data_IF_466903741502
#
_entry.id   IF_466903741502
#
_cell.length_a   1.000
_cell.length_b   1.000
_cell.length_c   1.000
_cell.angle_alpha   90.00
_cell.angle_beta   90.00
_cell.angle_gamma   90.00
#
_symmetry.space_group_name_H-M   'P 1'
#
loop_
_entity.id
_entity.type
_entity.pdbx_description
1 polymer ?
#
# COMPACT_ATOMS: atom_id res chain seq x y z
N UNK A 1 11.62 5.20 18.00
CA UNK A 1 12.16 5.59 16.11
C UNK A 1 12.72 6.77 16.00
N UNK A 2 13.94 7.03 15.96
CA UNK A 2 14.07 8.20 15.15
C UNK A 2 13.95 8.42 13.37
N UNK A 3 12.52 8.89 13.08
CA UNK A 3 12.61 9.03 11.72
C UNK A 3 14.18 9.82 11.29
N UNK A 4 14.37 9.38 10.39
CA UNK A 4 15.68 10.31 9.63
C UNK A 4 15.19 11.78 8.61
N UNK A 5 15.51 12.61 9.20
CA UNK A 5 14.87 13.63 8.99
C UNK A 5 15.08 13.86 7.24
N UNK A 6 14.78 13.68 6.50
CA UNK A 6 14.95 13.86 5.11
C UNK A 6 15.17 15.34 4.72
N UNK A 7 16.45 15.13 3.96
CA UNK A 7 16.59 16.04 3.20
C UNK A 7 16.03 16.61 1.39
N UNK A 8 16.55 17.54 0.93
CA UNK A 8 16.26 17.90 -0.01
C UNK A 8 16.66 16.49 -1.58
N UNK A 9 17.84 16.32 -1.17
CA UNK A 9 18.49 15.55 -1.93
C UNK A 9 17.69 13.79 -1.88
N UNK A 10 17.04 13.61 -0.83
CA UNK A 10 16.43 12.20 -0.30
C UNK A 10 15.23 12.25 -1.38
N UNK A 11 14.55 13.27 -1.44
CA UNK A 11 13.71 14.27 -1.94
C UNK A 11 13.33 13.81 -3.25
N UNK A 12 14.48 14.70 -3.82
CA UNK A 12 15.22 14.17 -5.58
C UNK A 12 15.32 13.07 -5.75
N UNK A 13 15.77 12.18 -5.14
CA UNK A 13 16.03 10.73 -5.22
C UNK A 13 14.80 9.75 -5.41
N UNK A 14 13.54 9.79 -4.55
CA UNK A 14 12.83 9.88 -4.29
C UNK A 14 11.83 10.20 -5.34
N UNK A 15 11.28 10.90 -5.80
CA UNK A 15 11.13 11.53 -6.93
C UNK A 15 11.85 10.79 -8.26
N UNK A 16 12.91 10.56 -8.56
CA UNK A 16 13.12 9.98 -9.63
C UNK A 16 12.85 8.59 -9.75
N UNK A 17 13.15 7.76 -8.62
CA UNK A 17 12.31 6.49 -8.20
C UNK A 17 11.04 6.39 -8.56
N UNK A 18 10.50 6.98 -7.96
CA UNK A 18 8.69 7.14 -8.09
C UNK A 18 8.62 7.21 -9.73
N UNK A 19 9.39 8.06 -10.80
CA UNK A 19 9.11 7.65 -12.26
C UNK A 19 9.51 6.48 -12.64
N UNK A 20 10.78 5.78 -12.26
CA UNK A 20 10.91 4.87 -12.45
C UNK A 20 11.58 3.72 -11.49
N UNK A 21 11.24 2.84 -10.99
CA UNK A 21 11.89 2.38 -9.93
C UNK A 21 12.80 1.27 -10.41
N UNK A 22 12.87 1.40 -11.75
CA UNK A 22 14.29 0.60 -12.59
C UNK A 22 15.54 1.09 -12.60
N UNK A 23 15.49 2.42 -12.84
CA UNK A 23 16.49 4.03 -12.89
C UNK A 23 17.75 3.64 -12.26
N UNK A 24 19.16 3.44 -13.04
CA UNK A 24 20.28 2.98 -12.63
C UNK A 24 20.79 4.03 -12.11
N UNK A 25 21.45 3.55 -10.50
CA UNK A 25 22.02 4.60 -10.22
C UNK A 25 23.34 5.83 -10.53
N UNK A 26 23.80 5.22 -11.68
CA UNK A 26 24.55 6.31 -12.71
C UNK A 26 23.17 6.94 -13.49
N UNK A 27 22.43 7.22 -13.82
CA UNK A 27 21.53 7.99 -14.56
C UNK A 27 21.11 8.92 -13.24
N UNK A 28 20.57 8.29 -12.07
CA UNK A 28 19.88 9.54 -11.16
C UNK A 28 21.23 10.28 -10.42
N UNK A 29 22.40 9.31 -10.45
CA UNK A 29 23.77 10.16 -9.67
C UNK A 29 24.00 11.27 -11.13
N UNK A 30 23.93 11.36 -12.04
CA UNK A 30 24.27 11.84 -13.34
C UNK A 30 23.25 13.36 -13.69
N UNK A 31 21.93 13.33 -13.20
CA UNK A 31 20.83 14.00 -13.06
C UNK A 31 20.91 15.21 -12.36
N UNK A 32 21.17 14.29 -10.84
CA UNK A 32 21.39 15.02 -9.60
C UNK A 32 22.66 16.01 -9.17
N UNK A 33 23.74 15.60 -10.27
CA UNK A 33 25.41 16.22 -9.52
C UNK A 33 25.71 15.70 -9.17
N UNK A 34 26.02 14.03 -8.06
CA UNK A 34 26.46 13.88 -7.30
C UNK A 34 27.44 12.57 -7.82
N UNK A 35 27.50 12.17 -6.39
CA UNK A 35 28.17 10.86 -6.87
C UNK A 35 27.37 9.70 -7.09
N UNK A 36 27.97 8.32 -7.46
CA UNK A 36 27.06 6.99 -7.63
C UNK A 36 27.23 6.63 -6.21
N UNK A 37 28.05 6.43 -5.48
CA UNK A 37 28.33 6.37 -3.69
C UNK A 37 27.25 7.43 -3.08
N UNK A 38 27.10 8.54 -2.78
CA UNK A 38 26.26 9.12 -2.62
C UNK A 38 24.78 8.49 -2.89
N UNK A 39 24.04 7.88 -4.18
CA UNK A 39 23.34 8.01 -4.14
C UNK A 39 22.61 6.92 -3.68
N UNK A 40 23.59 5.47 -3.97
CA UNK A 40 23.50 4.11 -3.47
C UNK A 40 23.58 4.21 -1.80
N UNK A 41 23.93 4.98 -1.23
CA UNK A 41 23.91 5.45 0.32
C UNK A 41 22.62 5.76 1.08
N UNK A 42 21.95 6.66 -0.01
CA UNK A 42 21.13 7.16 0.42
C UNK A 42 19.90 6.36 0.26
N UNK A 43 19.64 5.94 -1.26
CA UNK A 43 18.86 4.31 -1.40
C UNK A 43 18.75 3.45 -0.57
N UNK A 44 20.58 3.17 0.22
CA UNK A 44 19.85 1.80 0.92
C UNK A 44 19.50 2.47 2.33
N UNK A 45 19.48 3.27 2.78
CA UNK A 45 19.08 4.17 4.02
C UNK A 45 17.72 3.89 3.59
N UNK A 46 17.25 4.92 3.32
CA UNK A 46 15.93 4.66 2.55
C UNK A 46 14.77 3.68 2.63
N UNK A 47 15.28 2.35 1.89
CA UNK A 47 15.03 1.38 1.95
C UNK A 47 14.91 0.64 3.02
N UNK A 48 16.28 0.55 3.91
CA UNK A 48 16.36 0.30 5.38
C UNK A 48 15.57 0.80 6.35
N UNK A 49 14.92 1.92 6.06
CA UNK A 49 13.98 2.76 7.37
C UNK A 49 12.77 2.78 6.59
N UNK A 50 12.40 2.16 5.86
CA UNK A 50 10.84 1.49 4.86
C UNK A 50 10.21 3.42 4.41
N UNK A 51 11.30 3.84 3.98
CA UNK A 51 10.85 5.33 3.94
C UNK A 51 10.36 5.43 1.88
N UNK A 52 11.24 4.45 1.17
CA UNK A 52 10.84 3.56 0.48
C UNK A 52 10.55 2.34 -0.49
N UNK A 53 9.79 1.72 -1.06
CA UNK A 53 10.19 0.19 -1.51
C UNK A 53 9.43 0.00 -2.78
N UNK A 54 10.63 -0.69 -3.39
CA UNK A 54 10.52 -0.94 -5.07
C UNK A 54 9.97 -2.15 -5.31
N UNK A 55 9.15 -2.04 -6.31
CA UNK A 55 8.22 -3.08 -6.39
C UNK A 55 7.55 -3.05 -7.66
N UNK A 56 7.54 -4.41 -8.28
CA UNK A 56 7.14 -4.67 -9.61
C UNK A 56 5.39 -4.48 -9.58
N UNK A 57 4.93 -3.34 -9.81
CA UNK A 57 3.20 -3.86 -9.99
C UNK A 57 2.75 -4.30 -11.06
N UNK A 58 2.25 -5.11 -10.77
CA UNK A 58 1.79 -6.02 -11.81
C UNK A 58 0.49 -5.28 -12.04
N UNK A 59 -0.59 -5.76 -13.35
CA UNK A 59 -1.73 -5.68 -13.94
C UNK A 59 -2.68 -6.67 -13.14
N UNK A 60 -3.66 -6.66 -12.01
CA UNK A 60 -4.34 -7.82 -12.22
C UNK A 60 -5.20 -7.98 -12.89
N UNK A 61 -5.89 -7.74 -13.75
CA UNK A 61 -6.52 -8.22 -15.01
C UNK A 61 -6.23 -9.54 -15.60
N UNK A 62 -4.65 -8.82 -16.08
CA UNK A 62 -3.79 -9.33 -16.80
C UNK A 62 -3.20 -11.03 -16.11
N UNK A 63 -2.99 -10.56 -15.22
CA UNK A 63 -2.54 -12.26 -14.33
C UNK A 63 -3.84 -13.19 -13.89
N UNK A 64 -5.03 -12.75 -13.84
CA UNK A 64 -6.30 -13.41 -13.33
C UNK A 64 -6.92 -13.24 -12.48
N UNK A 65 -6.42 -11.61 -12.03
CA UNK A 65 -7.88 -11.34 -10.91
C UNK A 65 -8.75 -10.27 -11.32
N UNK A 66 -10.39 -10.45 -11.37
CA UNK A 66 -10.90 -10.54 -12.23
C UNK A 66 -12.26 -9.86 -10.97
N UNK A 67 -12.20 -9.95 -9.64
CA UNK A 67 -12.82 -9.99 -8.77
C UNK A 67 -12.68 -9.01 -8.07
N UNK A 68 -12.67 -7.77 -8.15
CA UNK A 68 -12.18 -6.51 -6.83
C UNK A 68 -13.41 -6.12 -5.61
N UNK A 69 -13.25 -6.40 -4.31
CA UNK A 69 -14.31 -5.41 -3.71
C UNK A 69 -13.85 -4.87 -2.47
N UNK A 70 -14.06 -3.98 -1.97
CA UNK A 70 -14.07 -3.19 -0.91
C UNK A 70 -15.13 -4.13 0.19
N UNK A 71 -14.89 -4.25 1.44
CA UNK A 71 -15.04 -5.07 2.53
C UNK A 71 -15.57 -4.12 3.87
N UNK A 72 -16.34 -3.56 4.51
CA UNK A 72 -16.31 -2.97 5.46
C UNK A 72 -16.77 -3.89 6.61
N UNK A 73 -16.35 -3.68 7.55
CA UNK A 73 -16.15 -4.41 9.07
C UNK A 73 -16.45 -4.22 10.46
N UNK A 74 -17.52 -3.88 11.14
CA UNK A 74 -18.19 -4.31 12.68
C UNK A 74 -17.45 -5.29 13.43
N UNK A 75 -16.84 -4.95 14.32
CA UNK A 75 -16.10 -5.86 15.21
C UNK A 75 -16.83 -5.63 16.57
N UNK A 76 -16.70 -6.45 17.05
CA UNK A 76 -17.72 -6.51 18.74
C UNK A 76 -17.18 -7.84 19.46
N UNK A 77 -16.83 -7.74 21.08
CA UNK A 77 -16.43 -6.14 21.36
C UNK A 77 -15.27 -5.23 20.82
N UNK A 78 -15.57 -3.72 20.72
CA UNK A 78 -14.48 -3.09 20.64
C UNK A 78 -12.90 -3.51 20.93
N UNK A 79 -12.65 -4.42 21.69
CA UNK A 79 -11.10 -4.90 22.68
C UNK A 79 -10.56 -5.77 21.21
N UNK A 80 -11.69 -6.37 20.64
CA UNK A 80 -11.05 -7.54 19.56
C UNK A 80 -10.63 -7.06 17.99
N UNK A 81 -10.68 -5.94 17.92
CA UNK A 81 -10.04 -5.15 16.88
C UNK A 81 -8.89 -5.50 16.34
N UNK A 82 -8.07 -5.06 17.48
CA UNK A 82 -6.67 -5.37 16.39
C UNK A 82 -6.45 -7.28 16.46
N UNK A 83 -7.16 -7.75 17.32
CA UNK A 83 -7.07 -9.20 16.82
C UNK A 83 -7.76 -9.57 15.45
N UNK A 84 -8.85 -8.93 15.40
CA UNK A 84 -9.90 -9.25 14.02
C UNK A 84 -8.55 -8.78 12.87
N UNK A 85 -7.63 -7.52 12.97
CA UNK A 85 -7.10 -6.58 11.82
C UNK A 85 -6.01 -7.98 11.56
N UNK A 86 -5.57 -8.17 12.38
CA UNK A 86 -4.40 -9.23 12.47
C UNK A 86 -4.91 -10.15 11.90
N UNK A 87 -5.70 -11.40 11.77
CA UNK A 87 -6.56 -12.23 10.75
C UNK A 87 -6.59 -11.63 9.72
N UNK A 88 -7.25 -11.00 9.61
CA UNK A 88 -7.65 -10.09 8.33
C UNK A 88 -5.86 -9.95 7.16
N UNK A 89 -5.57 -9.49 7.54
CA UNK A 89 -3.62 -8.75 7.54
C UNK A 89 -3.20 -10.18 6.84
N UNK A 90 -3.57 -11.57 7.04
CA UNK A 90 -2.79 -12.89 6.92
C UNK A 90 -3.60 -13.27 5.70
N UNK A 91 -4.79 -13.11 5.36
CA UNK A 91 -5.37 -13.16 4.01
C UNK A 91 -4.98 -12.80 2.64
N UNK A 92 -4.36 -13.67 1.78
CA UNK A 92 -3.28 -13.39 0.78
C UNK A 92 -4.49 -12.41 -0.20
N UNK A 93 -5.75 -12.62 -0.19
CA UNK A 93 -6.27 -11.62 -0.96
C UNK A 93 -6.66 -10.13 -0.49
N UNK A 94 -6.27 -10.13 0.34
CA UNK A 94 -6.42 -8.30 1.45
C UNK A 94 -5.32 -7.85 0.70
N UNK A 95 -5.29 -6.90 0.47
CA UNK A 95 -4.41 -6.06 -0.51
C UNK A 95 -3.89 -4.48 0.05
N UNK A 96 -5.51 -4.53 1.03
CA UNK A 96 -5.33 -2.84 1.90
C UNK A 96 -6.03 -3.59 3.46
N UNK A 97 -5.95 -2.92 4.30
CA UNK A 97 -6.84 -2.87 5.59
C UNK A 97 -6.01 -1.42 6.42
N UNK A 98 -7.04 -1.34 6.99
CA UNK A 98 -7.31 -0.06 7.94
C UNK A 98 -8.19 -0.05 8.72
N UNK A 99 -8.37 0.92 10.61
CA UNK A 99 -9.37 1.18 10.79
C UNK A 99 -9.60 1.97 10.60
N UNK A 100 -11.35 2.48 10.79
CA UNK A 100 -11.86 3.92 9.93
C UNK A 100 -12.35 4.34 11.42
N UNK A 101 -12.79 5.73 11.02
CA UNK A 101 -14.07 6.34 11.96
C UNK A 101 -15.68 6.27 11.14
N UNK A 102 -16.24 6.22 12.09
CA UNK A 102 -17.64 6.02 11.74
C UNK A 102 -18.34 5.02 11.86
N UNK A 103 -19.40 4.34 11.24
CA UNK A 103 -20.14 2.97 10.95
C UNK A 103 -19.49 2.14 11.30
N UNK A 104 -18.31 1.95 10.62
CA UNK A 104 -17.53 0.64 10.55
C UNK A 104 -16.20 0.74 11.27
N UNK A 105 -15.82 -0.44 11.82
CA UNK A 105 -14.47 -0.03 12.51
C UNK A 105 -13.75 -0.87 11.53
N UNK A 106 -13.25 -1.27 10.56
CA UNK A 106 -12.25 -1.87 9.53
C UNK A 106 -13.04 -1.92 7.72
N UNK A 107 -11.73 -0.99 7.63
CA UNK A 107 -12.15 -1.22 5.78
C UNK A 107 -11.24 -2.38 5.28
N UNK A 108 -11.03 -2.70 3.90
CA UNK A 108 -10.25 -3.59 3.08
C UNK A 108 -10.65 -4.00 2.08
N UNK A 109 -9.48 -3.65 1.23
CA UNK A 109 -9.49 -4.08 -0.10
C UNK A 109 -9.03 -5.34 -0.48
N UNK A 110 -10.03 -5.88 -1.76
CA UNK A 110 -9.52 -7.74 -1.78
C UNK A 110 -9.31 -8.03 -3.22
N UNK A 111 -8.60 -8.87 -3.58
CA UNK A 111 -8.58 -8.95 -4.98
C UNK A 111 -8.31 -10.73 -5.16
N UNK A 112 -9.64 -11.02 -5.91
CA UNK A 112 -9.93 -12.06 -5.58
C UNK A 112 -9.55 -12.50 -7.43
N UNK A 113 -9.95 -14.22 -7.48
CA UNK A 113 -9.52 -14.79 -9.13
C UNK A 113 -10.84 -14.19 -10.14
N UNK A 114 -12.04 -15.18 -9.19
CA UNK A 114 -13.61 -14.79 -9.68
C UNK A 114 -14.61 -14.40 -8.22
N UNK A 115 -15.96 -14.34 -8.59
CA UNK A 115 -16.56 -14.42 -7.73
C UNK A 115 -17.04 -15.08 -6.82
N UNK A 116 -16.70 -16.74 -7.50
CA UNK A 116 -16.89 -17.56 -6.51
C UNK A 116 -15.59 -17.90 -5.43
N UNK A 117 -14.48 -17.29 -5.75
CA UNK A 117 -13.16 -17.23 -4.95
C UNK A 117 -13.45 -15.92 -4.11
N UNK A 118 -14.83 -14.85 -4.15
CA UNK A 118 -14.95 -13.72 -3.66
C UNK A 118 -15.61 -14.28 -2.42
N UNK A 119 -16.78 -15.64 -2.91
CA UNK A 119 -17.75 -16.03 -2.25
C UNK A 119 -17.09 -16.77 -0.59
N UNK A 120 -15.65 -17.81 -1.34
CA UNK A 120 -15.14 -18.47 -0.52
C UNK A 120 -14.62 -17.78 0.68
N UNK A 121 -13.96 -16.56 -0.51
CA UNK A 121 -13.17 -15.55 1.24
C UNK A 121 -13.99 -15.05 2.12
N UNK A 122 -15.19 -14.41 1.86
CA UNK A 122 -16.56 -14.43 2.70
C UNK A 122 -17.06 -14.87 3.37
N UNK A 123 -17.06 -16.23 3.36
CA UNK A 123 -17.29 -17.16 4.40
C UNK A 123 -16.06 -17.85 5.19
N UNK A 124 -15.12 -17.40 4.72
CA UNK A 124 -13.47 -17.54 5.43
C UNK A 124 -13.61 -16.21 6.54
N UNK A 125 -14.04 -15.26 6.06
CA UNK A 125 -14.05 -13.89 6.90
C UNK A 125 -15.28 -13.96 7.75
N UNK A 126 -16.58 -14.53 7.17
CA UNK A 126 -17.57 -14.73 8.44
C UNK A 126 -16.86 -15.38 9.63
N UNK A 127 -16.56 -16.65 9.38
CA UNK A 127 -15.52 -17.86 10.60
C UNK A 127 -14.55 -17.13 11.47
N UNK A 128 -14.53 -15.66 11.19
CA UNK A 128 -13.32 -14.79 12.41
C UNK A 128 -14.09 -14.50 13.20
N UNK A 129 -14.15 -15.17 14.73
CA UNK A 129 -14.72 -14.19 15.88
C UNK A 129 -14.03 -13.12 16.03
N UNK A 130 -15.61 -12.40 16.57
CA UNK A 130 -15.65 -10.89 16.64
C UNK A 130 -16.10 -10.19 15.40
N UNK A 131 -16.11 -10.50 14.17
CA UNK A 131 -16.61 -9.80 13.36
C UNK A 131 -18.33 -10.34 13.31
N UNK A 132 -19.07 -8.63 13.46
CA UNK A 132 -20.69 -8.85 13.60
C UNK A 132 -21.24 -8.64 12.46
N UNK A 133 -20.47 -7.58 11.72
CA UNK A 133 -21.52 -7.36 10.67
C UNK A 133 -20.33 -7.22 9.40
N UNK A 134 -20.64 -7.33 7.79
CA UNK A 134 -20.32 -7.27 6.93
C UNK A 134 -20.72 -6.36 5.81
N UNK A 135 -20.44 -5.12 5.05
CA UNK A 135 -20.69 -4.81 4.44
C UNK A 135 -19.72 -4.88 2.94
N UNK A 136 -20.06 -5.58 1.69
CA UNK A 136 -19.38 -5.63 0.50
C UNK A 136 -19.80 -5.06 -0.49
N UNK A 137 -18.97 -4.06 -1.28
CA UNK A 137 -19.23 -3.40 -2.27
C UNK A 137 -17.62 -3.69 -3.59
N UNK A 138 -18.38 -4.37 -4.75
CA UNK A 138 -17.73 -5.11 -5.54
C UNK A 138 -17.38 -3.25 -6.22
N UNK A 139 -16.12 -3.50 -6.83
CA UNK A 139 -15.68 -2.32 -7.74
C UNK A 139 -16.45 -3.26 -9.50
N UNK A 140 -16.82 -2.08 -9.86
CA UNK A 140 -17.46 -2.53 -11.44
C UNK A 140 -16.93 -2.07 -12.38
N UNK A 141 -15.67 -0.89 -11.94
CA UNK A 141 -14.73 -0.18 -12.96
C UNK A 141 -13.54 0.59 -11.95
N UNK A 142 -12.49 0.27 -12.43
CA UNK A 142 -11.60 0.96 -11.82
C UNK A 142 -10.53 2.12 -12.36
N UNK A 143 -10.57 3.38 -12.09
CA UNK A 143 -10.65 4.43 -12.96
C UNK A 143 -8.98 4.60 -12.52
N UNK A 144 -8.59 4.88 -11.63
CA UNK A 144 -7.10 5.12 -11.16
C UNK A 144 -6.63 4.79 -9.68
N UNK A 145 -5.34 3.71 -10.08
CA UNK A 145 -4.84 3.41 -9.36
C UNK A 145 -3.47 4.65 -8.79
N UNK A 146 -2.97 5.40 -8.24
CA UNK A 146 -1.63 5.48 -8.04
C UNK A 146 -1.13 6.25 -6.49
N UNK A 147 0.24 6.26 -6.63
CA UNK A 147 0.90 6.35 -5.39
C UNK A 147 0.63 7.64 -5.31
N UNK A 148 1.04 8.52 -3.91
CA UNK A 148 1.07 9.98 -3.81
C UNK A 148 1.80 10.45 -4.49
N UNK A 149 1.05 11.69 -4.70
CA UNK A 149 2.76 12.20 -5.61
C UNK A 149 3.87 13.32 -5.35
N UNK A 150 4.87 13.25 -5.08
CA UNK A 150 5.54 13.66 -4.52
C UNK A 150 5.64 15.43 -4.65
N UNK A 151 5.50 15.87 -5.95
CA UNK A 151 5.52 17.25 -6.48
C UNK A 151 4.07 17.88 -5.17
N UNK A 152 3.26 17.16 -4.96
CA UNK A 152 2.22 17.79 -3.84
C UNK A 152 3.05 18.49 -2.52
N UNK A 153 4.05 17.91 -1.89
CA UNK A 153 4.95 17.63 -1.08
C UNK A 153 6.28 18.99 -1.18
N UNK A 154 6.17 19.03 -2.67
CA UNK A 154 7.69 19.26 -3.25
C UNK A 154 8.39 20.80 -1.64
N UNK A 155 7.62 21.78 -1.83
CA UNK A 155 7.97 23.07 -0.48
C UNK A 155 7.87 22.78 0.66
N UNK A 156 7.95 21.53 1.17
CA UNK A 156 8.47 20.92 2.53
C UNK A 156 9.93 20.69 2.07
N UNK A 157 10.32 20.50 0.71
CA UNK A 157 11.68 19.80 1.25
C UNK A 157 13.08 19.94 0.08
N UNK A 158 12.37 21.15 -1.04
CA UNK A 158 12.76 22.07 -1.85
C UNK A 158 12.75 23.51 -1.49
N UNK A 159 14.07 24.44 -0.95
CA UNK A 159 13.49 25.54 -1.28
C UNK A 159 13.99 26.95 -1.77
#
# INVERSE_FOLDING_TARGET
>A
MSSSILDELDYLILRELQQDGAMSLTVIANKLKVSIGTVRNRITRLTEDKTIQIIGRIDPDKVGFHAYARIFISVKPAKDIQRVAQKLSNLAEVSFLAMISGKYDLELNVQCRDNNHLIELMERIHKIEGIYETETNMYLKVFKIAQPDLDLVKDLWVK
#
